data_IF_351605065046
#
_entry.id   IF_351605065046
#
_cell.length_a   1.000
_cell.length_b   1.000
_cell.length_c   1.000
_cell.angle_alpha   90.00
_cell.angle_beta   90.00
_cell.angle_gamma   90.00
#
_symmetry.space_group_name_H-M   'P 1'
#
loop_
_entity.id
_entity.type
_entity.pdbx_description
1 polymer ?
#
# COMPACT_ATOMS: atom_id res chain seq x y z
N UNK A 1 -10.53 23.29 -21.66
CA UNK A 1 -11.63 22.55 -21.67
C UNK A 1 -11.10 20.95 -21.19
N UNK A 2 -10.22 20.22 -21.89
CA UNK A 2 -9.36 19.06 -21.89
C UNK A 2 -8.83 18.56 -20.77
N UNK A 3 -7.89 19.76 -20.15
CA UNK A 3 -7.20 19.92 -18.84
C UNK A 3 -8.01 19.87 -17.49
N UNK A 4 -9.17 20.84 -17.77
CA UNK A 4 -10.39 20.63 -16.53
C UNK A 4 -11.06 19.52 -16.45
N UNK A 5 -10.94 18.63 -17.62
CA UNK A 5 -11.85 16.73 -17.53
C UNK A 5 -10.68 16.11 -16.76
N UNK A 6 -9.84 16.49 -17.27
CA UNK A 6 -8.18 15.16 -16.43
C UNK A 6 -8.02 15.83 -15.42
N UNK A 7 -7.90 17.09 -14.76
CA UNK A 7 -8.04 17.02 -12.87
C UNK A 7 -9.29 17.10 -12.72
N UNK A 8 -10.35 16.59 -13.06
CA UNK A 8 -11.43 16.24 -12.46
C UNK A 8 -11.75 14.90 -12.58
N UNK A 9 -11.05 14.03 -13.60
CA UNK A 9 -11.25 12.22 -13.46
C UNK A 9 -9.81 12.06 -12.57
N UNK A 10 -8.69 12.78 -12.25
CA UNK A 10 -7.74 12.61 -11.61
C UNK A 10 -7.50 12.79 -9.93
N UNK A 11 -9.05 14.08 -9.51
CA UNK A 11 -9.18 14.40 -8.25
C UNK A 11 -10.19 13.02 -7.83
N UNK A 12 -11.03 12.63 -8.70
CA UNK A 12 -12.19 11.70 -8.24
C UNK A 12 -11.28 10.55 -7.95
N UNK A 13 -10.53 9.68 -8.58
CA UNK A 13 -9.42 9.17 -8.96
C UNK A 13 -8.80 8.74 -7.41
N UNK A 14 -8.12 10.13 -6.97
CA UNK A 14 -7.65 10.00 -5.91
C UNK A 14 -8.30 9.78 -4.90
N UNK A 15 -9.37 10.88 -4.56
CA UNK A 15 -10.38 10.33 -3.41
C UNK A 15 -11.08 9.33 -3.36
N UNK A 16 -11.68 8.57 -4.66
CA UNK A 16 -11.80 6.97 -4.67
C UNK A 16 -10.73 6.11 -4.06
N UNK A 17 -9.24 6.20 -4.40
CA UNK A 17 -8.22 5.82 -3.56
C UNK A 17 -8.42 5.69 -2.09
N UNK A 18 -8.47 6.97 -2.05
CA UNK A 18 -7.92 7.41 -0.56
C UNK A 18 -8.75 6.43 0.09
N UNK A 19 -10.44 6.64 -0.10
CA UNK A 19 -11.58 6.16 0.27
C UNK A 19 -11.41 4.63 0.41
N UNK A 20 -11.03 4.44 -0.65
CA UNK A 20 -10.93 2.29 -0.84
C UNK A 20 -9.95 1.94 0.16
N UNK A 21 -8.72 2.65 0.36
CA UNK A 21 -7.08 2.43 1.24
C UNK A 21 -7.79 2.41 2.57
N UNK A 22 -8.05 3.85 2.96
CA UNK A 22 -8.47 4.18 4.59
C UNK A 22 -9.90 4.24 5.22
N UNK A 23 -10.58 4.38 4.08
CA UNK A 23 -12.15 3.77 4.50
C UNK A 23 -12.88 2.75 4.43
N UNK A 24 -11.78 1.74 3.76
CA UNK A 24 -12.80 0.27 4.27
C UNK A 24 -11.73 -0.87 5.25
N UNK A 25 -10.70 -0.19 5.85
CA UNK A 25 -10.49 -0.78 6.70
C UNK A 25 -11.13 -0.92 8.12
N UNK A 26 -12.92 -1.41 7.39
CA UNK A 26 -13.74 -1.36 8.92
C UNK A 26 -14.02 -3.07 9.43
N UNK A 27 -13.73 -3.50 8.61
CA UNK A 27 -14.62 -5.32 8.93
C UNK A 27 -13.23 -5.56 10.26
N UNK A 28 -13.75 -6.50 11.24
CA UNK A 28 -13.30 -7.03 11.70
C UNK A 28 -12.90 -8.64 11.12
N UNK A 29 -11.63 -8.49 10.88
CA UNK A 29 -11.17 -9.56 10.44
C UNK A 29 -9.69 -10.53 10.91
N UNK A 30 -10.06 -11.63 11.49
CA UNK A 30 -9.17 -12.80 12.28
C UNK A 30 -8.34 -11.33 13.47
N UNK A 31 -9.78 -11.27 14.81
CA UNK A 31 -9.03 -11.09 15.72
C UNK A 31 -8.84 -9.31 15.68
N UNK A 32 -8.68 -9.05 14.22
CA UNK A 32 -8.05 -7.45 14.57
C UNK A 32 -9.49 -6.52 13.90
N UNK A 33 -9.33 -5.24 14.75
CA UNK A 33 -9.99 -4.31 14.37
C UNK A 33 -9.28 -2.83 14.07
N UNK A 34 -9.44 -1.97 12.77
CA UNK A 34 -8.07 -1.29 12.44
C UNK A 34 -6.57 -1.43 12.65
N UNK A 35 -6.31 -2.54 12.91
CA UNK A 35 -5.24 -3.02 12.95
C UNK A 35 -4.86 -3.11 14.43
N UNK A 36 -5.83 -3.05 15.41
CA UNK A 36 -5.74 -3.44 17.17
C UNK A 36 -6.61 -4.87 17.20
N UNK A 37 -5.47 -5.55 17.92
CA UNK A 37 -6.23 -6.98 18.16
C UNK A 37 -6.89 -6.94 19.27
N UNK A 38 -8.42 -7.22 19.30
CA UNK A 38 -9.48 -7.68 20.18
C UNK A 38 -9.72 -8.54 19.96
N UNK A 39 -10.36 -9.14 21.43
CA UNK A 39 -10.99 -10.41 20.86
C UNK A 39 -12.31 -10.24 20.81
N UNK A 40 -13.28 -10.92 19.79
CA UNK A 40 -14.68 -10.68 19.25
C UNK A 40 -15.83 -10.37 19.96
N UNK A 41 -15.95 -10.95 21.62
CA UNK A 41 -16.40 -9.95 22.33
C UNK A 41 -16.74 -8.47 22.52
N UNK A 42 -15.28 -8.38 22.39
CA UNK A 42 -14.97 -6.91 22.83
C UNK A 42 -15.12 -5.64 21.34
N UNK A 43 -15.35 -6.91 19.94
CA UNK A 43 -15.04 -5.98 18.73
C UNK A 43 -16.97 -5.75 18.40
N UNK A 44 -18.14 -6.96 19.70
CA UNK A 44 -19.76 -6.64 19.00
C UNK A 44 -19.65 -5.13 20.31
N UNK A 45 -18.64 -5.10 21.44
CA UNK A 45 -19.30 -4.01 22.56
C UNK A 45 -19.86 -3.04 21.77
N UNK A 46 -20.73 -2.47 22.68
CA UNK A 46 -21.89 -1.13 22.32
C UNK A 46 -20.49 -0.10 22.02
N UNK A 47 -19.69 0.50 22.59
CA UNK A 47 -18.88 1.81 22.89
C UNK A 47 -17.57 1.13 21.68
N UNK A 48 -17.61 0.16 21.15
CA UNK A 48 -16.75 -0.20 19.84
C UNK A 48 -17.74 0.16 18.54
N UNK A 49 -18.85 -0.58 18.51
CA UNK A 49 -19.34 -0.31 17.16
C UNK A 49 -20.14 1.32 17.59
N UNK A 50 -20.19 1.62 18.72
CA UNK A 50 -20.74 3.70 18.43
C UNK A 50 -19.45 4.49 17.65
N UNK A 51 -18.46 3.80 18.04
CA UNK A 51 -17.13 4.67 17.80
C UNK A 51 -17.11 4.24 16.22
N UNK A 52 -17.28 2.88 15.61
CA UNK A 52 -17.04 2.67 14.24
C UNK A 52 -17.95 3.28 13.80
N UNK A 53 -19.37 2.89 13.75
CA UNK A 53 -20.47 3.70 13.22
C UNK A 53 -20.11 5.53 13.13
N UNK A 54 -19.47 6.17 14.27
CA UNK A 54 -19.01 7.68 14.10
C UNK A 54 -17.79 7.73 12.76
N UNK A 55 -16.78 6.52 12.85
CA UNK A 55 -15.59 6.76 12.26
C UNK A 55 -16.52 7.14 10.76
N UNK A 56 -17.60 5.83 10.21
CA UNK A 56 -18.16 5.48 9.23
C UNK A 56 -18.70 7.09 8.53
N UNK A 57 -19.57 7.56 9.72
CA UNK A 57 -20.40 8.70 9.74
C UNK A 57 -19.26 9.94 9.36
N UNK A 58 -17.99 10.41 9.47
CA UNK A 58 -16.96 11.16 10.10
C UNK A 58 -16.06 11.26 8.58
N UNK A 59 -16.11 9.45 8.51
CA UNK A 59 -15.08 9.43 7.38
C UNK A 59 -15.72 9.68 5.73
N UNK A 60 -17.23 9.49 5.91
CA UNK A 60 -18.24 9.77 4.53
C UNK A 60 -18.28 11.01 4.19
N UNK A 61 -18.34 11.99 5.40
CA UNK A 61 -18.71 12.80 5.41
C UNK A 61 -17.21 13.95 4.41
N UNK A 62 -15.83 13.76 5.46
CA UNK A 62 -15.11 14.19 5.12
C UNK A 62 -14.43 13.86 3.77
N UNK A 63 -14.57 12.21 2.90
CA UNK A 63 -14.28 12.18 1.44
C UNK A 63 -15.32 12.79 0.71
N UNK A 64 -16.52 13.37 0.75
CA UNK A 64 -17.64 14.16 0.34
C UNK A 64 -17.20 15.15 -0.01
N UNK A 65 -17.22 16.30 0.97
CA UNK A 65 -16.67 17.68 1.08
C UNK A 65 -15.34 17.75 0.54
N UNK A 66 -14.36 16.83 0.61
CA UNK A 66 -12.97 17.12 -0.07
C UNK A 66 -13.14 16.56 -1.31
N UNK A 67 -14.17 15.79 -2.20
CA UNK A 67 -14.96 15.51 -3.54
C UNK A 67 -15.32 16.79 -3.78
N UNK A 68 -16.30 17.40 -2.98
CA UNK A 68 -17.18 18.79 -3.56
C UNK A 68 -15.75 19.75 -3.70
N UNK A 69 -15.16 19.64 -2.69
CA UNK A 69 -14.14 20.66 -2.73
C UNK A 69 -12.70 20.62 -3.95
N UNK A 70 -12.92 19.40 -4.38
CA UNK A 70 -11.64 19.23 -5.45
C UNK A 70 -12.37 19.38 -6.68
N UNK A 71 -13.91 19.38 -7.01
CA UNK A 71 -14.32 19.95 -8.21
C UNK A 71 -14.50 21.68 -8.40
N UNK A 72 -14.41 22.43 -6.99
CA UNK A 72 -14.58 23.47 -6.74
C UNK A 72 -13.13 24.26 -7.22
N UNK A 73 -12.09 23.34 -6.53
CA UNK A 73 -10.16 23.85 -7.02
C UNK A 73 -10.34 23.82 -8.93
N UNK A 74 -10.92 22.72 -9.34
CA UNK A 74 -10.54 22.22 -10.35
C UNK A 74 -11.65 23.33 -11.50
N UNK A 75 -12.80 24.17 -10.91
CA UNK A 75 -13.18 25.61 -11.59
C UNK A 75 -12.03 26.47 -11.98
N UNK A 76 -11.09 26.85 -10.93
CA UNK A 76 -9.76 27.85 -11.58
C UNK A 76 -8.94 27.37 -12.44
N UNK A 77 -8.88 26.01 -12.88
CA UNK A 77 -8.60 26.24 -13.98
C UNK A 77 -9.09 26.78 -15.41
N UNK A 78 -10.09 27.61 -14.95
CA UNK A 78 -10.49 28.41 -16.14
C UNK A 78 -9.82 29.75 -16.33
N UNK A 79 -8.76 30.31 -15.11
CA UNK A 79 -8.84 31.71 -14.79
C UNK A 79 -7.74 31.70 -15.19
N UNK A 80 -6.86 31.32 -14.23
CA UNK A 80 -4.79 30.71 -14.59
C UNK A 80 -4.60 29.69 -13.88
N UNK A 81 -3.61 29.00 -14.70
CA UNK A 81 -3.10 27.49 -14.64
C UNK A 81 -2.36 27.50 -13.23
N UNK A 82 -1.85 28.82 -13.27
CA UNK A 82 -0.34 28.66 -12.03
C UNK A 82 -1.32 28.68 -11.01
N UNK A 83 -2.44 29.71 -11.02
CA UNK A 83 -3.27 29.60 -9.14
C UNK A 83 -3.56 28.12 -8.95
N UNK A 84 -4.53 27.71 -9.80
CA UNK A 84 -4.42 26.22 -10.00
C UNK A 84 -3.91 25.35 -9.52
N UNK A 85 -2.49 25.77 -9.93
CA UNK A 85 -1.60 24.39 -9.90
C UNK A 85 -1.20 24.95 -7.94
N UNK A 86 -0.92 25.64 -7.67
CA UNK A 86 -0.53 26.07 -6.37
C UNK A 86 -1.93 26.17 -5.24
N UNK A 87 -3.50 26.02 -5.52
CA UNK A 87 -4.37 25.44 -4.90
C UNK A 87 -4.45 24.18 -4.64
N UNK A 88 -4.64 24.01 -6.21
CA UNK A 88 -4.93 22.22 -6.04
C UNK A 88 -3.13 21.08 -5.24
N UNK A 89 -2.51 22.00 -5.15
CA UNK A 89 -1.06 21.05 -4.33
C UNK A 89 -1.26 21.22 -2.83
N UNK A 90 -2.00 22.71 -2.56
CA UNK A 90 -2.42 22.91 -1.27
C UNK A 90 -3.43 21.55 -0.75
N UNK A 91 -4.31 21.58 -1.50
CA UNK A 91 -5.49 20.87 -1.17
C UNK A 91 -5.50 19.19 -1.00
N UNK A 92 -4.16 18.97 -1.96
CA UNK A 92 -4.44 17.29 -1.84
C UNK A 92 -3.16 17.27 -1.09
N UNK A 93 -2.18 18.27 -0.46
CA UNK A 93 -1.75 17.83 0.85
C UNK A 93 -2.84 17.81 2.31
N UNK A 94 -3.63 18.44 2.09
CA UNK A 94 -4.68 18.96 3.05
C UNK A 94 -5.33 17.46 3.13
N UNK A 95 -6.04 16.72 2.30
CA UNK A 95 -6.31 15.46 1.88
C UNK A 95 -5.69 14.45 2.21
N UNK A 96 -4.33 14.55 2.18
CA UNK A 96 -3.55 13.36 2.25
C UNK A 96 -3.22 13.48 3.73
N UNK A 97 -3.19 14.67 4.77
CA UNK A 97 -2.52 15.08 6.02
C UNK A 97 -4.52 14.25 6.75
N UNK A 98 -5.78 15.08 6.26
CA UNK A 98 -6.59 14.48 7.06
C UNK A 98 -6.86 13.24 7.41
N UNK A 99 -6.62 12.39 5.81
CA UNK A 99 -7.13 11.14 5.47
C UNK A 99 -6.07 10.36 6.57
N UNK A 100 -4.68 10.76 6.83
CA UNK A 100 -3.96 10.15 8.33
C UNK A 100 -4.59 10.23 9.51
N UNK A 101 -4.61 11.86 9.71
CA UNK A 101 -5.14 12.23 10.65
C UNK A 101 -6.67 11.45 11.53
N UNK A 102 -7.07 10.75 10.45
CA UNK A 102 -8.86 10.47 10.76
C UNK A 102 -8.43 8.81 11.16
N UNK A 103 -7.58 8.66 10.38
CA UNK A 103 -6.99 6.71 10.93
C UNK A 103 -6.89 6.90 12.02
N UNK A 104 -5.25 7.55 12.08
CA UNK A 104 -4.65 7.94 13.23
C UNK A 104 -5.48 8.09 14.83
N UNK A 105 -6.49 8.81 15.19
CA UNK A 105 -7.67 9.42 15.97
C UNK A 105 -8.13 8.26 16.14
N UNK A 106 -8.60 7.58 15.48
CA UNK A 106 -9.28 6.19 15.67
C UNK A 106 -8.73 5.22 15.95
N UNK A 107 -7.63 5.18 15.31
CA UNK A 107 -6.63 4.20 15.90
C UNK A 107 -6.24 4.21 17.36
N UNK A 108 -5.67 5.88 18.23
CA UNK A 108 -5.56 5.74 19.60
C UNK A 108 -6.95 5.86 20.12
N UNK A 109 -7.82 5.77 19.77
CA UNK A 109 -9.07 5.51 20.63
C UNK A 109 -9.34 4.04 21.03
N UNK A 110 -9.27 3.62 19.95
CA UNK A 110 -9.70 2.23 19.90
C UNK A 110 -8.21 1.57 21.04
N UNK A 111 -7.05 1.96 20.37
CA UNK A 111 -6.07 1.50 21.58
C UNK A 111 -6.33 2.30 22.89
N UNK A 112 -6.59 3.49 23.17
CA UNK A 112 -6.86 3.53 24.86
C UNK A 112 -8.44 2.83 25.41
N UNK A 113 -9.67 2.74 24.64
CA UNK A 113 -10.35 1.57 25.03
C UNK A 113 -9.68 0.06 25.39
N UNK A 114 -8.75 -0.53 24.24
CA UNK A 114 -8.26 -1.67 24.57
C UNK A 114 -7.46 -1.49 25.78
N UNK A 115 -6.86 -0.20 26.40
CA UNK A 115 -6.07 -0.33 27.58
C UNK A 115 -6.95 0.18 29.06
N UNK A 116 -7.84 0.35 29.12
CA UNK A 116 -9.20 0.77 29.41
C UNK A 116 -9.50 -0.37 30.33
N UNK A 117 -10.28 -1.28 29.47
CA UNK A 117 -11.34 -2.35 29.61
C UNK A 117 -10.24 -3.77 29.63
N UNK A 118 -8.72 -3.64 29.86
CA UNK A 118 -8.27 -4.59 29.82
C UNK A 118 -8.18 -6.04 28.85
N UNK A 119 -8.59 -5.35 28.21
CA UNK A 119 -8.14 -6.25 26.87
C UNK A 119 -6.82 -6.95 25.95
N UNK A 120 -6.35 -7.16 26.87
CA UNK A 120 -5.04 -8.41 26.62
C UNK A 120 -5.67 -9.49 26.48
N UNK A 121 -5.32 -9.83 25.31
CA UNK A 121 -5.53 -11.41 24.97
C UNK A 121 -4.72 -12.29 25.43
N UNK A 122 -5.43 -13.23 26.28
CA UNK A 122 -5.13 -14.26 27.48
C UNK A 122 -3.86 -15.21 27.15
N UNK A 123 -2.93 -14.28 26.24
CA UNK A 123 -1.67 -15.60 25.92
C UNK A 123 -0.52 -14.15 26.34
N UNK A 124 -0.58 -13.43 26.68
CA UNK A 124 0.55 -12.59 27.23
C UNK A 124 1.81 -13.09 27.86
N UNK A 125 2.11 -14.25 28.66
CA UNK A 125 2.84 -14.76 29.73
C UNK A 125 3.57 -15.71 29.19
N UNK A 126 3.23 -16.97 28.21
CA UNK A 126 3.73 -17.68 27.20
C UNK A 126 4.45 -17.70 26.21
N UNK A 127 4.54 -15.65 25.71
CA UNK A 127 5.14 -15.76 24.43
C UNK A 127 6.16 -15.24 24.45
N UNK A 128 6.91 -14.25 26.14
CA UNK A 128 8.31 -14.26 25.97
C UNK A 128 9.73 -14.87 25.61
N UNK A 129 9.52 -16.78 26.45
CA UNK A 129 10.75 -16.94 26.40
C UNK A 129 10.79 -17.97 25.01
N UNK A 130 9.84 -18.32 24.19
CA UNK A 130 10.18 -18.70 22.97
C UNK A 130 10.34 -17.59 21.96
N UNK A 131 9.69 -16.43 21.78
CA UNK A 131 10.20 -15.24 21.14
C UNK A 131 11.50 -15.07 20.55
N UNK A 132 12.59 -15.16 22.12
CA UNK A 132 14.37 -14.78 21.67
C UNK A 132 14.71 -15.37 20.49
N UNK A 133 14.77 -17.02 20.77
CA UNK A 133 14.79 -18.12 19.63
C UNK A 133 14.35 -18.12 18.49
N UNK A 134 12.68 -17.44 18.45
CA UNK A 134 12.22 -17.87 16.88
C UNK A 134 12.51 -16.32 16.68
N UNK A 135 12.88 -15.30 17.29
CA UNK A 135 13.06 -14.08 16.77
C UNK A 135 14.67 -14.40 16.06
N UNK A 136 15.56 -14.97 16.52
CA UNK A 136 16.92 -15.45 15.45
C UNK A 136 16.66 -16.47 14.71
N UNK A 137 15.78 -17.17 14.83
CA UNK A 137 15.49 -17.74 13.26
C UNK A 137 14.75 -16.96 12.44
N UNK A 138 13.71 -16.52 12.52
CA UNK A 138 13.23 -15.45 11.59
C UNK A 138 13.55 -14.45 11.29
N UNK A 139 14.78 -13.63 12.06
CA UNK A 139 15.50 -12.26 11.58
C UNK A 139 16.04 -13.09 10.42
N UNK A 140 17.32 -14.72 10.73
CA UNK A 140 17.88 -15.06 9.85
C UNK A 140 17.18 -15.51 8.57
N UNK A 141 16.04 -15.76 8.51
CA UNK A 141 15.32 -16.00 7.66
C UNK A 141 14.87 -14.73 6.96
N UNK A 142 15.00 -13.40 7.39
CA UNK A 142 14.09 -12.58 7.04
C UNK A 142 15.75 -11.21 5.62
N UNK A 143 16.43 -12.06 6.29
CA UNK A 143 17.35 -11.37 5.10
C UNK A 143 17.39 -12.40 3.73
N UNK A 144 16.68 -13.38 3.19
CA UNK A 144 16.61 -13.85 2.49
C UNK A 144 14.86 -13.67 2.03
N UNK A 145 13.99 -13.16 2.33
CA UNK A 145 12.86 -12.64 1.93
C UNK A 145 13.09 -11.20 1.17
N UNK A 146 12.22 -11.32 -0.07
CA UNK A 146 12.26 -10.34 -1.03
C UNK A 146 13.70 -10.23 -2.33
N UNK A 147 13.61 -9.50 -3.41
CA UNK A 147 14.67 -9.24 -4.18
C UNK A 147 15.37 -8.34 -3.88
N UNK A 148 16.80 -8.33 -3.96
CA UNK A 148 17.73 -7.02 -3.77
C UNK A 148 16.77 -5.61 -4.13
N UNK A 149 16.81 -4.67 -3.24
CA UNK A 149 17.19 -3.38 -4.29
C UNK A 149 18.03 -2.82 -5.07
N UNK A 150 18.86 -3.69 -4.99
CA UNK A 150 19.85 -3.30 -5.79
C UNK A 150 19.81 -3.12 -7.38
N UNK A 151 18.49 -3.87 -7.85
CA UNK A 151 17.95 -3.76 -9.21
C UNK A 151 17.51 -1.92 -9.15
N UNK A 152 17.07 -1.15 -8.18
CA UNK A 152 16.77 -0.26 -8.78
C UNK A 152 18.04 0.83 -9.18
N UNK A 153 19.35 0.47 -8.46
CA UNK A 153 20.35 1.38 -9.32
C UNK A 153 20.53 1.05 -10.49
N UNK A 154 20.72 0.07 -10.79
CA UNK A 154 20.91 -0.27 -12.42
C UNK A 154 19.95 0.22 -13.05
N UNK A 155 18.43 0.27 -12.77
CA UNK A 155 17.22 0.95 -14.04
C UNK A 155 17.91 2.40 -13.43
N UNK A 156 18.37 3.12 -12.26
CA UNK A 156 19.00 4.48 -12.42
C UNK A 156 20.33 4.52 -13.24
N UNK A 157 20.94 3.44 -13.37
CA UNK A 157 22.39 4.09 -14.41
C UNK A 157 21.88 3.70 -15.80
N UNK A 158 20.95 3.03 -15.65
CA UNK A 158 20.54 3.06 -17.36
C UNK A 158 19.48 4.56 -17.69
N UNK A 159 18.82 4.93 -16.62
CA UNK A 159 18.77 6.22 -16.96
C UNK A 159 19.39 7.45 -17.46
N UNK A 160 20.50 7.11 -16.40
CA UNK A 160 21.84 8.85 -16.63
C UNK A 160 22.53 8.14 -18.22
N UNK A 161 22.75 7.04 -18.22
CA UNK A 161 23.21 6.60 -19.65
C UNK A 161 23.07 7.85 -20.84
N UNK A 162 22.18 7.20 -21.17
CA UNK A 162 21.61 8.33 -22.59
C UNK A 162 22.15 9.85 -22.32
N UNK A 163 22.34 10.39 -21.23
CA UNK A 163 22.82 11.55 -21.04
C UNK A 163 24.34 11.94 -21.37
N UNK A 164 25.30 10.72 -21.52
CA UNK A 164 25.93 10.41 -22.09
C UNK A 164 26.40 11.07 -23.69
N UNK A 165 24.94 10.75 -24.72
CA UNK A 165 24.78 11.06 -25.65
C UNK A 165 25.12 12.82 -26.51
N UNK A 166 25.36 13.14 -27.59
CA UNK A 166 25.53 14.12 -27.75
C UNK A 166 24.19 15.36 -28.14
N UNK A 167 23.41 14.18 -28.99
CA UNK A 167 22.18 15.03 -29.49
C UNK A 167 21.00 15.23 -27.99
N UNK A 168 21.04 13.95 -27.32
CA UNK A 168 20.57 13.78 -26.11
C UNK A 168 21.03 15.48 -24.70
N UNK A 169 22.52 15.49 -24.58
CA UNK A 169 22.70 16.78 -23.93
C UNK A 169 22.57 18.02 -24.58
N UNK A 170 22.25 17.95 -26.28
CA UNK A 170 22.17 19.42 -27.01
C UNK A 170 20.22 19.54 -26.56
N UNK A 171 19.84 18.76 -26.66
CA UNK A 171 18.33 18.54 -25.88
C UNK A 171 17.96 19.02 -25.30
N UNK A 172 18.59 18.34 -23.94
CA UNK A 172 18.51 19.12 -22.35
C UNK A 172 19.08 20.89 -22.03
N UNK A 173 20.09 21.04 -23.60
CA UNK A 173 20.41 22.13 -22.67
C UNK A 173 19.72 23.16 -24.20
N UNK A 174 19.23 23.25 -24.90
CA UNK A 174 18.57 24.19 -25.62
C UNK A 174 16.71 23.90 -25.21
N UNK A 175 16.49 22.61 -24.96
CA UNK A 175 15.51 23.04 -24.13
C UNK A 175 14.57 23.27 -23.17
N UNK A 176 14.02 24.53 -22.92
CA UNK A 176 13.93 25.24 -21.24
C UNK A 176 13.02 23.44 -20.41
N UNK A 177 12.32 23.13 -21.02
CA UNK A 177 11.35 21.61 -20.51
C UNK A 177 12.22 20.67 -20.43
N UNK A 178 13.96 20.43 -21.15
CA UNK A 178 14.49 19.17 -21.29
C UNK A 178 14.53 18.54 -20.37
N UNK A 179 15.03 18.86 -18.79
CA UNK A 179 15.04 18.71 -17.52
C UNK A 179 14.14 17.75 -16.65
N UNK A 180 12.53 18.08 -17.11
CA UNK A 180 11.73 17.85 -16.37
C UNK A 180 11.33 16.53 -16.49
N UNK A 181 11.92 15.26 -17.86
CA UNK A 181 11.42 14.15 -18.04
C UNK A 181 12.35 13.06 -17.09
N UNK A 182 13.81 13.63 -17.18
CA UNK A 182 14.93 13.03 -16.82
C UNK A 182 14.63 13.23 -15.37
N UNK A 183 14.22 14.34 -14.50
CA UNK A 183 14.15 14.66 -12.84
C UNK A 183 13.19 13.62 -12.74
N UNK A 184 11.90 13.77 -13.33
CA UNK A 184 10.63 12.95 -13.27
C UNK A 184 10.71 11.04 -13.40
N UNK A 185 11.68 10.83 -14.24
CA UNK A 185 12.00 9.26 -14.52
C UNK A 185 12.93 9.44 -13.38
N UNK A 186 13.90 9.26 -13.14
CA UNK A 186 14.76 9.65 -11.90
C UNK A 186 14.41 9.78 -10.63
N UNK A 187 13.69 10.53 -10.18
CA UNK A 187 12.90 10.52 -9.12
C UNK A 187 11.96 9.34 -8.78
N UNK A 188 11.28 9.34 -9.70
CA UNK A 188 10.15 7.69 -9.68
C UNK A 188 10.62 6.45 -9.44
N UNK A 189 12.11 6.17 -9.77
CA UNK A 189 12.79 4.92 -9.86
C UNK A 189 13.44 5.45 -7.88
N UNK A 190 14.17 6.42 -7.27
CA UNK A 190 14.79 6.53 -6.14
C UNK A 190 13.48 6.37 -5.36
N UNK A 191 12.22 6.55 -5.57
CA UNK A 191 11.01 6.66 -4.79
C UNK A 191 10.99 5.01 -4.80
N UNK A 192 10.89 4.02 -5.78
CA UNK A 192 10.57 3.13 -5.73
C UNK A 192 11.64 1.96 -5.05
N UNK A 193 12.74 2.45 -5.06
CA UNK A 193 13.81 2.27 -4.35
C UNK A 193 13.70 2.41 -2.60
N UNK A 194 13.41 3.69 -2.46
CA UNK A 194 12.99 3.71 -0.99
C UNK A 194 12.19 3.16 -0.54
N UNK A 195 10.97 3.10 -0.62
CA UNK A 195 9.64 2.51 0.00
C UNK A 195 10.15 0.39 -0.36
N UNK A 196 10.96 0.04 -1.69
CA UNK A 196 11.24 -1.26 -1.80
C UNK A 196 12.51 -1.42 0.15
N UNK A 197 13.04 -0.63 -0.29
CA UNK A 197 13.96 -0.52 1.25
C UNK A 197 13.15 -0.48 2.66
N UNK A 198 12.17 0.17 2.75
CA UNK A 198 11.55 0.45 3.89
C UNK A 198 10.35 -1.01 4.35
N UNK A 199 10.30 -1.60 2.84
CA UNK A 199 9.30 -3.08 2.60
C UNK A 199 9.96 -3.95 3.41
N UNK A 200 11.32 -3.98 3.06
CA UNK A 200 12.26 -5.19 3.00
C UNK A 200 12.67 -4.92 4.93
N UNK A 201 13.00 -3.33 5.49
CA UNK A 201 13.10 -3.37 6.85
C UNK A 201 12.02 -3.36 7.85
N UNK A 202 11.02 -3.74 7.15
CA UNK A 202 9.46 -3.67 7.94
C UNK A 202 9.33 -5.57 8.89
N UNK A 203 9.06 -5.16 10.13
CA UNK A 203 9.15 -6.71 10.90
C UNK A 203 7.84 -7.55 10.45
N UNK A 204 8.38 -8.60 10.58
CA UNK A 204 7.20 -9.77 10.46
C UNK A 204 6.29 -9.28 11.23
N UNK A 205 4.68 -9.62 10.29
CA UNK A 205 3.40 -9.74 10.90
C UNK A 205 3.25 -11.11 11.54
N UNK A 206 2.33 -11.25 12.50
CA UNK A 206 2.24 -12.35 13.36
C UNK A 206 0.55 -12.08 13.01
N UNK A 207 0.12 -13.36 12.18
CA UNK A 207 -1.04 -13.79 12.06
C UNK A 207 -2.20 -15.05 12.59
N UNK A 208 -0.90 -15.98 12.83
CA UNK A 208 -1.75 -17.13 13.59
C UNK A 208 -0.94 -17.67 14.56
N UNK A 209 -1.00 -18.49 15.43
CA UNK A 209 0.12 -19.08 16.34
C UNK A 209 0.91 -20.08 15.66
N UNK A 210 0.92 -20.40 14.22
CA UNK A 210 1.63 -21.38 13.59
C UNK A 210 2.80 -20.21 12.53
N UNK A 211 3.88 -20.19 13.62
CA UNK A 211 5.30 -19.70 12.96
C UNK A 211 5.20 -19.51 11.45
N UNK A 212 5.57 -20.92 10.72
CA UNK A 212 5.65 -21.66 8.93
C UNK A 212 4.86 -20.71 8.47
N UNK A 213 3.53 -20.58 9.06
CA UNK A 213 2.34 -20.25 8.20
C UNK A 213 2.92 -18.25 8.25
N UNK A 214 2.87 -17.46 9.40
CA UNK A 214 3.12 -15.99 9.09
C UNK A 214 4.23 -16.14 8.50
N UNK A 215 5.46 -17.09 8.81
CA UNK A 215 6.60 -16.36 7.44
C UNK A 215 6.43 -16.96 6.19
N UNK A 216 5.74 -17.84 6.05
CA UNK A 216 4.98 -17.81 4.31
C UNK A 216 4.38 -16.72 3.53
N UNK A 217 3.64 -16.20 4.67
CA UNK A 217 2.91 -15.23 4.40
C UNK A 217 3.66 -13.74 4.16
N UNK A 218 4.35 -13.69 5.25
CA UNK A 218 5.31 -12.10 5.28
C UNK A 218 6.27 -12.32 4.20
N UNK A 219 7.00 -13.55 3.73
CA UNK A 219 7.49 -13.67 2.36
C UNK A 219 6.75 -13.64 0.92
N UNK A 220 5.64 -13.74 1.20
CA UNK A 220 4.69 -13.89 -0.25
C UNK A 220 4.72 -12.04 -0.05
N UNK A 221 4.15 -11.80 1.00
CA UNK A 221 4.05 -10.19 1.17
C UNK A 221 5.26 -9.22 0.19
N UNK A 222 6.30 -9.55 0.77
CA UNK A 222 7.79 -8.78 0.82
C UNK A 222 8.15 -9.36 -0.72
N UNK A 223 7.83 -10.38 -0.90
CA UNK A 223 8.76 -10.67 -2.60
C UNK A 223 7.07 -10.31 -3.34
N UNK A 224 5.64 -10.01 -3.26
CA UNK A 224 5.21 -9.43 -4.48
C UNK A 224 5.41 -8.00 -4.44
N UNK A 225 5.18 -7.18 -3.56
CA UNK A 225 5.88 -6.25 -3.03
C UNK A 225 7.52 -5.56 -3.96
N UNK A 226 8.36 -6.45 -3.55
CA UNK A 226 9.19 -6.38 -4.37
C UNK A 226 9.49 -6.49 -5.36
N UNK A 227 8.70 -7.41 -6.47
CA UNK A 227 9.10 -7.90 -7.55
C UNK A 227 8.17 -6.65 -8.36
N UNK A 228 6.81 -5.89 -7.34
CA UNK A 228 5.98 -5.22 -8.33
C UNK A 228 6.67 -3.80 -8.64
N UNK A 229 7.89 -3.67 -7.37
CA UNK A 229 8.45 -2.17 -7.32
C UNK A 229 9.73 -2.23 -8.39
N UNK A 230 10.43 -3.37 -8.82
CA UNK A 230 11.10 -3.51 -9.71
C UNK A 230 10.64 -3.53 -11.07
N UNK A 231 9.57 -4.14 -11.19
CA UNK A 231 8.96 -3.90 -12.70
C UNK A 231 8.16 -2.43 -12.92
N UNK A 232 7.96 -2.17 -11.88
CA UNK A 232 7.70 -0.50 -11.59
C UNK A 232 8.63 0.29 -12.26
N UNK A 233 9.92 0.31 -11.79
CA UNK A 233 11.25 0.59 -12.17
C UNK A 233 11.49 0.57 -13.63
N UNK A 234 11.26 -1.12 -13.92
CA UNK A 234 11.74 -1.26 -15.79
C UNK A 234 10.98 -0.57 -16.10
N UNK A 235 9.39 -0.61 -16.10
CA UNK A 235 8.40 0.17 -16.93
C UNK A 235 8.95 1.78 -17.07
N UNK A 236 9.25 2.26 -16.14
CA UNK A 236 9.79 3.74 -15.85
C UNK A 236 10.60 3.83 -16.88
N UNK A 237 12.00 2.76 -16.32
CA UNK A 237 13.19 3.19 -17.18
C UNK A 237 12.96 3.06 -18.83
N UNK A 238 12.07 2.01 -19.33
CA UNK A 238 11.48 1.36 -20.32
C UNK A 238 10.86 2.45 -21.27
N UNK A 239 9.71 3.57 -20.67
CA UNK A 239 9.08 4.70 -21.00
C UNK A 239 10.29 5.62 -21.32
N UNK A 240 11.09 5.89 -20.13
CA UNK A 240 12.40 6.97 -19.90
C UNK A 240 13.35 6.41 -21.83
N UNK A 241 13.61 5.78 -21.61
CA UNK A 241 14.78 5.25 -22.77
C UNK A 241 14.01 5.47 -24.25
N UNK A 242 12.40 5.13 -24.13
CA UNK A 242 11.69 5.20 -25.30
C UNK A 242 11.55 6.54 -26.42
N UNK A 243 11.52 7.39 -24.81
CA UNK A 243 11.54 8.94 -25.05
C UNK A 243 13.15 9.13 -25.27
N UNK A 244 14.43 9.12 -24.51
CA UNK A 244 15.49 9.18 -25.36
C UNK A 244 16.26 9.02 -26.42
N UNK A 245 15.23 8.03 -27.41
CA UNK A 245 15.64 7.27 -28.49
C UNK A 245 15.29 8.31 -29.34
N UNK A 246 14.02 9.02 -29.58
CA UNK A 246 13.56 9.92 -30.27
C UNK A 246 14.15 11.02 -30.26
N UNK A 247 14.75 11.67 -28.86
CA UNK A 247 15.74 12.63 -28.64
C UNK A 247 16.26 12.73 -29.67
N UNK A 248 17.57 11.32 -29.58
CA UNK A 248 18.76 11.41 -30.38
C UNK A 248 18.37 11.13 -31.85
N UNK A 249 17.64 10.64 -32.33
CA UNK A 249 17.05 10.75 -33.50
C UNK A 249 16.73 11.93 -34.20
N UNK A 250 15.71 12.67 -33.92
CA UNK A 250 15.06 13.87 -34.19
C UNK A 250 14.99 14.86 -33.51
N UNK A 251 15.64 15.36 -32.67
CA UNK A 251 15.42 16.47 -31.56
C UNK A 251 14.32 16.80 -31.51
N UNK A 252 13.54 16.04 -31.48
CA UNK A 252 11.53 17.04 -31.43
C UNK A 252 10.87 15.50 -30.88
N UNK A 253 10.51 15.40 -29.65
CA UNK A 253 9.21 14.81 -29.12
C UNK A 253 7.55 14.97 -29.62
N UNK A 254 7.46 14.05 -30.42
CA UNK A 254 6.06 13.85 -31.64
C UNK A 254 4.78 13.25 -30.46
N UNK A 255 3.57 13.97 -30.42
CA UNK A 255 2.61 13.79 -29.60
C UNK A 255 2.56 12.05 -29.76
N UNK A 256 3.10 11.54 -30.66
CA UNK A 256 3.18 9.79 -30.44
C UNK A 256 3.67 8.86 -29.77
N UNK A 257 5.24 9.88 -29.13
CA UNK A 257 6.23 9.12 -28.61
C UNK A 257 5.43 9.43 -27.10
N UNK A 258 4.81 10.39 -26.42
CA UNK A 258 3.89 10.78 -25.51
C UNK A 258 2.96 9.51 -25.06
N UNK A 259 2.26 9.54 -26.22
CA UNK A 259 1.55 8.33 -25.65
C UNK A 259 2.01 6.95 -25.64
N UNK A 260 3.17 6.09 -26.13
CA UNK A 260 3.52 5.29 -25.74
C UNK A 260 4.17 5.73 -24.47
N UNK A 261 4.68 6.82 -24.16
CA UNK A 261 5.25 6.70 -22.77
C UNK A 261 3.80 6.76 -21.65
N UNK A 262 2.89 7.53 -22.05
CA UNK A 262 2.06 7.06 -20.85
C UNK A 262 1.35 5.67 -20.71
N UNK A 263 1.25 4.82 -21.71
CA UNK A 263 0.99 3.90 -22.03
C UNK A 263 1.64 2.85 -20.69
N UNK A 264 3.25 3.21 -21.10
CA UNK A 264 4.31 2.18 -20.23
C UNK A 264 4.09 2.47 -18.93
N UNK A 265 3.90 4.10 -18.42
CA UNK A 265 3.54 4.62 -17.05
C UNK A 265 2.40 3.97 -16.51
N UNK A 266 1.63 3.36 -17.40
CA UNK A 266 -0.34 3.04 -16.86
C UNK A 266 0.19 1.64 -16.37
N UNK A 267 1.06 1.04 -16.96
CA UNK A 267 1.44 -1.06 -16.78
C UNK A 267 1.83 -0.56 -15.06
N UNK A 268 2.53 -0.13 -14.84
CA UNK A 268 2.69 -0.77 -13.55
C UNK A 268 1.80 -0.27 -12.24
N UNK A 269 0.91 0.57 -12.17
CA UNK A 269 -0.70 0.95 -11.51
C UNK A 269 -1.64 -0.52 -11.40
N UNK A 270 -1.39 -0.84 -12.83
CA UNK A 270 -2.42 -2.78 -13.11
C UNK A 270 -1.42 -3.66 -12.35
N UNK A 271 -0.12 -4.03 -12.26
CA UNK A 271 0.70 -4.49 -11.68
C UNK A 271 0.71 -4.45 -10.22
N UNK A 272 0.92 -2.98 -9.65
CA UNK A 272 0.49 -2.69 -8.17
C UNK A 272 -1.07 -3.25 -7.73
N UNK A 273 -2.20 -3.16 -8.81
CA UNK A 273 -3.37 -3.48 -8.14
C UNK A 273 -3.66 -5.06 -8.09
N UNK A 274 -3.07 -5.76 -9.04
CA UNK A 274 -2.93 -7.41 -9.16
C UNK A 274 -2.21 -7.47 -7.69
N UNK A 275 -0.93 -7.37 -7.55
CA UNK A 275 -0.48 -7.81 -6.16
C UNK A 275 -1.32 -7.47 -5.38
N UNK A 276 -1.77 -6.18 -4.82
CA UNK A 276 -2.94 -6.08 -3.20
C UNK A 276 -3.85 -7.18 -3.62
N UNK A 277 -4.60 -7.16 -4.73
CA UNK A 277 -5.74 -8.41 -5.28
C UNK A 277 -4.68 -10.04 -4.91
N UNK A 278 -4.03 -10.49 -5.22
CA UNK A 278 -3.30 -11.39 -4.52
C UNK A 278 -2.89 -11.86 -3.52
N UNK A 279 -2.22 -10.85 -2.34
CA UNK A 279 -2.21 -11.02 -1.18
C UNK A 279 -3.42 -11.01 -0.67
N UNK A 280 -4.30 -10.25 -0.72
CA UNK A 280 -5.52 -10.67 -0.02
C UNK A 280 -6.50 -12.14 -0.45
N UNK A 281 -6.27 -12.25 -1.72
CA UNK A 281 -6.56 -13.54 -2.16
C UNK A 281 -6.14 -14.81 -1.40
N UNK A 282 -4.69 -14.60 -1.33
CA UNK A 282 -3.76 -15.71 -0.55
C UNK A 282 -4.10 -15.65 1.00
N UNK A 283 -4.12 -14.69 1.55
CA UNK A 283 -4.74 -14.31 3.39
C UNK A 283 -5.60 -14.93 2.93
N UNK A 284 -6.47 -14.70 2.53
CA UNK A 284 -8.25 -15.14 3.21
C UNK A 284 -8.29 -16.55 3.08
N UNK A 285 -7.04 -17.37 1.71
CA UNK A 285 -6.96 -18.63 1.69
C UNK A 285 -6.42 -19.47 2.55
N UNK A 286 -5.16 -18.94 3.13
CA UNK A 286 -4.57 -19.83 4.27
C UNK A 286 -5.19 -19.57 5.53
N UNK A 287 -5.95 -18.83 6.12
CA UNK A 287 -6.98 -18.37 6.96
C UNK A 287 -8.31 -19.59 6.71
N UNK A 288 -8.58 -19.94 5.70
CA UNK A 288 -9.75 -20.80 5.11
C UNK A 288 -9.12 -21.97 5.15
N UNK A 289 -7.73 -22.40 5.12
CA UNK A 289 -7.40 -23.36 5.22
C UNK A 289 -6.99 -23.99 6.89
N UNK A 290 -6.12 -23.49 7.43
CA UNK A 290 -6.23 -23.46 8.55
C UNK A 290 -7.34 -23.56 9.56
N UNK A 291 -8.55 -23.10 9.28
CA UNK A 291 -9.90 -23.30 10.02
C UNK A 291 -10.44 -24.32 9.73
N UNK A 292 -10.33 -25.04 8.23
CA UNK A 292 -10.31 -26.37 7.45
C UNK A 292 -9.76 -27.65 8.53
N UNK A 293 -8.48 -26.94 8.34
CA UNK A 293 -7.22 -28.10 9.19
C UNK A 293 -7.39 -28.19 10.71
N UNK A 294 -8.06 -27.13 11.24
CA UNK A 294 -8.49 -27.17 12.91
C UNK A 294 -10.03 -28.03 12.65
N UNK A 295 -10.51 -27.28 11.62
CA UNK A 295 -12.41 -28.15 11.34
C UNK A 295 -11.76 -29.80 11.68
N UNK A 296 -11.21 -30.47 10.85
CA UNK A 296 -10.59 -31.83 10.50
C UNK A 296 -9.90 -32.64 11.68
N UNK A 297 -9.23 -31.62 11.92
CA UNK A 297 -8.53 -32.16 13.19
C UNK A 297 -9.52 -32.05 14.30
N UNK A 298 -10.58 -31.17 14.55
CA UNK A 298 -11.35 -31.13 15.79
C UNK A 298 -12.35 -32.93 15.54
N UNK A 299 -12.85 -33.21 14.01
CA UNK A 299 -12.89 -33.77 13.52
C UNK A 299 -12.75 -35.35 13.53
N UNK A 300 -11.20 -35.52 13.13
CA UNK A 300 -10.07 -36.59 13.76
C UNK A 300 -9.82 -37.30 15.23
N UNK A 301 -9.99 -35.93 16.11
CA UNK A 301 -9.68 -36.04 17.65
C UNK A 301 -10.84 -36.55 18.10
N UNK A 302 -12.12 -36.03 17.79
CA UNK A 302 -13.48 -35.84 17.91
C UNK A 302 -13.73 -37.68 17.85
N UNK A 303 -13.02 -38.27 16.77
CA UNK A 303 -13.20 -39.68 16.85
C UNK A 303 -12.71 -41.04 17.57
N UNK A 304 -11.62 -40.17 18.70
CA UNK A 304 -10.82 -41.06 19.53
C UNK A 304 -11.07 -39.65 21.06
N UNK A 305 -12.46 -39.64 21.95
CA UNK A 305 -12.54 -39.97 23.61
C UNK A 305 -13.65 -39.50 23.64
N UNK A 306 -15.03 -40.85 23.34
CA UNK A 306 -15.90 -40.71 24.05
C UNK A 306 -16.09 -40.74 25.67
N UNK A 307 -15.60 -39.81 26.22
CA UNK A 307 -15.50 -39.85 27.50
C UNK A 307 -15.45 -38.85 28.19
N UNK A 308 -15.58 -37.23 27.50
CA UNK A 308 -15.33 -35.64 28.39
C UNK A 308 -16.60 -34.94 28.31
N UNK A 309 -17.64 -35.70 27.93
CA UNK A 309 -18.88 -34.71 28.63
C UNK A 309 -19.86 -35.23 29.87
N UNK A 310 -18.76 -35.50 31.15
CA UNK A 310 -18.97 -35.24 32.11
C UNK A 310 -18.38 -34.41 33.41
N UNK A 311 -17.70 -33.30 32.56
CA UNK A 311 -17.64 -32.42 33.52
C UNK A 311 -17.46 -30.94 33.26
N UNK A 312 -19.09 -31.00 32.63
CA UNK A 312 -19.50 -29.56 33.03
C UNK A 312 -21.07 -29.67 34.05
N UNK A 313 -20.23 -29.77 35.20
CA UNK A 313 -21.20 -29.42 36.77
C UNK A 313 -22.35 -28.55 36.65
N UNK A 314 -23.33 -29.17 37.82
CA UNK A 314 -23.01 -30.09 39.17
C UNK A 314 -22.05 -28.72 39.74
#
# INVERSE_FOLDING_TARGET
MMMFVIFLIVNVGTIGIFYGVYGTKRKYEEGMLMGVHLPGSAAESEEVKMLMKKYRTWTKWFYTLNLLAGIAVCGFCFWYISVFMIVWSIWLVEVCIGAILLLYRTHRKLYDLKMKNGWIGSNGSKIMTADSAVDATVSAQSEKMGMSPLWHILFCGLIVLPCLLPQVRLYLKESEDGWILFLCGFAVNLVFAAVHAVILRTRNTVYSEDVKMNLAVNRLQKNVWSWSLIAGSLFNTGAYLWVTYFMDEKMWIGSEVYIVYIILESVPIFIFMSGVFYIKKKETGFCRIMKLCIMLMMIFIGKTDGTVIRMING
#
